data_IF_611543868741
#
_entry.id   IF_611543868741
#
_cell.length_a   1.000
_cell.length_b   1.000
_cell.length_c   1.000
_cell.angle_alpha   90.00
_cell.angle_beta   90.00
_cell.angle_gamma   90.00
#
_symmetry.space_group_name_H-M   'P 1'
#
loop_
_entity.id
_entity.type
_entity.pdbx_description
1 polymer ?
#
# COMPACT_ATOMS: atom_id res chain seq x y z
N UNK A 1 16.48 -18.64 -18.54
CA UNK A 1 15.73 -18.57 -17.61
C UNK A 1 14.99 -16.94 -17.38
N UNK A 2 15.70 -16.36 -17.25
CA UNK A 2 14.52 -14.75 -17.43
C UNK A 2 13.40 -14.79 -18.32
N UNK A 3 13.50 -15.36 -19.62
CA UNK A 3 12.11 -15.45 -20.66
C UNK A 3 11.35 -16.14 -20.02
N UNK A 4 11.26 -17.26 -19.27
CA UNK A 4 10.78 -17.69 -18.93
C UNK A 4 9.85 -17.64 -17.40
N UNK A 5 10.50 -16.54 -16.86
CA UNK A 5 10.07 -15.99 -15.91
C UNK A 5 9.01 -14.79 -16.43
N UNK A 6 9.73 -14.24 -17.19
CA UNK A 6 8.96 -13.09 -17.95
C UNK A 6 7.28 -13.99 -18.46
N UNK A 7 7.54 -15.23 -18.75
CA UNK A 7 6.27 -15.56 -19.78
C UNK A 7 5.66 -15.84 -18.47
N UNK A 8 5.53 -16.41 -17.42
CA UNK A 8 4.79 -16.80 -16.75
C UNK A 8 3.96 -15.73 -16.14
N UNK A 9 4.73 -14.57 -15.33
CA UNK A 9 4.55 -13.02 -15.22
C UNK A 9 3.77 -12.72 -16.14
N UNK A 10 3.56 -12.61 -17.68
CA UNK A 10 2.82 -12.32 -18.44
C UNK A 10 1.34 -13.29 -18.53
N UNK A 11 1.73 -14.67 -18.05
CA UNK A 11 0.36 -15.57 -18.02
C UNK A 11 -0.20 -15.10 -16.56
N UNK A 12 0.00 -15.02 -15.88
CA UNK A 12 -0.63 -14.08 -14.30
C UNK A 12 -1.26 -13.32 -14.97
N UNK A 13 -0.55 -12.29 -15.31
CA UNK A 13 -0.99 -10.80 -15.77
C UNK A 13 -2.31 -11.35 -16.34
N UNK A 14 -1.98 -12.09 -17.78
CA UNK A 14 -3.28 -12.24 -18.54
C UNK A 14 -4.21 -12.83 -18.26
N UNK A 15 -4.27 -13.65 -16.98
CA UNK A 15 -5.10 -14.66 -16.42
C UNK A 15 -5.79 -13.78 -15.50
N UNK A 16 -5.12 -12.48 -14.81
CA UNK A 16 -5.62 -11.50 -13.90
C UNK A 16 -6.65 -10.82 -15.00
N UNK A 17 -6.62 -10.49 -16.29
CA UNK A 17 -7.03 -9.50 -17.49
C UNK A 17 -8.02 -10.57 -17.88
N UNK A 18 -7.85 -11.92 -17.58
CA UNK A 18 -8.49 -12.51 -18.60
C UNK A 18 -10.15 -12.98 -17.85
N UNK A 19 -10.16 -12.26 -16.33
CA UNK A 19 -11.06 -12.67 -15.80
C UNK A 19 -12.35 -11.36 -15.76
N UNK A 20 -11.68 -10.85 -16.59
CA UNK A 20 -12.26 -9.32 -17.20
C UNK A 20 -13.54 -9.60 -17.60
N UNK A 21 -15.19 -9.54 -17.16
CA UNK A 21 -15.98 -9.69 -18.18
C UNK A 21 -15.82 -8.71 -19.46
N UNK A 22 -16.37 -9.36 -20.73
CA UNK A 22 -16.11 -8.85 -21.59
C UNK A 22 -17.11 -7.48 -22.03
N UNK A 23 -18.11 -7.08 -21.30
CA UNK A 23 -19.01 -5.79 -20.94
C UNK A 23 -17.96 -4.58 -20.36
N UNK A 24 -17.00 -5.02 -19.91
CA UNK A 24 -16.47 -4.32 -19.43
C UNK A 24 -14.85 -3.86 -20.05
N UNK A 25 -14.48 -4.67 -21.20
CA UNK A 25 -13.53 -4.36 -21.81
C UNK A 25 -12.95 -3.05 -22.34
N UNK A 26 -14.22 -2.67 -22.83
CA UNK A 26 -14.32 -1.41 -23.99
C UNK A 26 -13.99 -0.03 -22.62
N UNK A 27 -14.67 -0.45 -21.54
CA UNK A 27 -14.91 0.93 -20.31
C UNK A 27 -13.09 0.43 -19.85
N UNK A 28 -12.92 -0.44 -19.70
CA UNK A 28 -11.51 -0.79 -18.77
C UNK A 28 -10.42 -0.04 -20.13
N UNK A 29 -10.51 -0.44 -21.55
CA UNK A 29 -9.61 0.15 -22.62
C UNK A 29 -9.44 1.63 -22.67
N UNK A 30 -10.55 2.38 -22.58
CA UNK A 30 -10.78 3.76 -22.79
C UNK A 30 -9.95 4.33 -21.06
N UNK A 31 -10.50 3.70 -19.91
CA UNK A 31 -9.77 4.20 -18.84
C UNK A 31 -8.18 4.40 -18.87
N UNK A 32 -7.36 2.90 -19.98
CA UNK A 32 -5.85 2.77 -20.06
C UNK A 32 -5.65 4.15 -20.82
N UNK A 33 -6.41 4.54 -21.36
CA UNK A 33 -6.15 4.97 -22.73
C UNK A 33 -6.18 6.45 -21.96
N UNK A 34 -7.07 7.01 -21.60
CA UNK A 34 -7.18 8.20 -20.48
C UNK A 34 -5.95 8.34 -19.35
N UNK A 35 -5.45 7.17 -18.88
CA UNK A 35 -4.58 6.99 -17.69
C UNK A 35 -3.00 7.27 -18.71
N UNK A 36 -3.20 7.02 -20.29
CA UNK A 36 -1.86 7.15 -20.78
C UNK A 36 -2.75 9.04 -21.30
N UNK A 37 -3.19 9.79 -21.50
CA UNK A 37 -3.08 11.10 -21.69
C UNK A 37 -2.60 11.49 -20.61
N UNK A 38 -3.40 11.50 -19.56
CA UNK A 38 -3.38 12.15 -18.13
C UNK A 38 -1.82 11.65 -18.17
N UNK A 39 -0.82 10.81 -18.02
CA UNK A 39 0.50 10.50 -17.51
C UNK A 39 1.42 11.47 -18.72
N UNK A 40 0.94 11.79 -19.99
CA UNK A 40 1.68 12.39 -21.18
C UNK A 40 1.47 14.23 -20.90
N UNK A 41 0.43 14.19 -20.49
CA UNK A 41 -0.44 15.64 -19.80
C UNK A 41 1.07 16.06 -18.47
N UNK A 42 1.27 14.99 -17.49
CA UNK A 42 2.25 15.22 -16.51
C UNK A 42 3.08 15.19 -17.18
N UNK A 43 3.96 14.89 -18.06
CA UNK A 43 5.77 14.70 -18.37
C UNK A 43 5.80 16.03 -19.60
N UNK A 44 4.74 16.92 -19.75
CA UNK A 44 4.62 17.51 -20.49
C UNK A 44 4.87 19.00 -19.35
N UNK A 45 6.43 19.98 -20.16
CA UNK A 45 6.49 21.13 -19.26
C UNK A 45 5.94 22.15 -19.19
N UNK A 46 4.64 22.35 -19.80
CA UNK A 46 3.77 22.90 -19.57
C UNK A 46 2.60 22.42 -20.45
N UNK A 47 1.40 22.40 -19.76
CA UNK A 47 0.21 21.63 -20.52
C UNK A 47 -1.34 22.73 -19.76
N UNK A 48 -2.18 22.84 -20.44
CA UNK A 48 -3.47 23.86 -20.18
C UNK A 48 -4.46 22.34 -18.87
N UNK A 49 -5.08 23.04 -17.93
CA UNK A 49 -5.88 22.86 -16.62
C UNK A 49 -7.11 22.23 -17.80
N UNK A 50 -7.59 23.63 -19.09
CA UNK A 50 -8.57 22.52 -19.67
C UNK A 50 -8.85 21.04 -20.27
N UNK A 51 -7.03 21.10 -20.57
CA UNK A 51 -7.01 19.65 -21.68
C UNK A 51 -7.31 18.48 -20.23
N UNK A 52 -7.06 18.83 -19.08
CA UNK A 52 -7.22 17.49 -18.21
C UNK A 52 -8.51 17.79 -17.30
N UNK A 53 -9.30 18.98 -17.64
CA UNK A 53 -10.62 18.95 -17.19
C UNK A 53 -11.55 18.07 -18.52
N UNK A 54 -11.17 18.40 -19.36
CA UNK A 54 -11.66 17.47 -20.50
C UNK A 54 -12.23 15.65 -20.88
N UNK A 55 -10.65 15.57 -19.81
CA UNK A 55 -10.37 13.84 -19.29
C UNK A 55 -11.09 14.22 -18.10
N UNK A 56 -11.40 14.68 -17.11
CA UNK A 56 -12.64 14.47 -16.26
C UNK A 56 -13.39 14.38 -16.35
N UNK A 57 -14.17 15.46 -17.02
CA UNK A 57 -15.54 14.98 -17.94
C UNK A 57 -15.78 13.87 -18.38
N UNK A 58 -15.54 13.42 -18.75
CA UNK A 58 -15.40 11.95 -19.71
C UNK A 58 -15.05 10.57 -18.80
N UNK A 59 -13.94 10.84 -17.97
CA UNK A 59 -13.92 10.21 -16.37
C UNK A 59 -15.66 10.32 -15.74
N UNK A 60 -16.15 10.73 -15.78
CA UNK A 60 -17.68 11.19 -14.92
C UNK A 60 -18.60 11.07 -15.62
N UNK A 61 -18.69 10.72 -17.23
CA UNK A 61 -19.70 10.27 -17.97
C UNK A 61 -19.72 8.35 -17.95
N UNK A 62 -18.38 8.30 -17.65
CA UNK A 62 -17.84 6.94 -17.50
C UNK A 62 -18.66 6.41 -16.07
N UNK A 63 -18.33 7.58 -15.21
CA UNK A 63 -18.74 7.15 -13.67
C UNK A 63 -20.20 7.33 -13.38
N UNK A 64 -20.98 7.91 -14.35
CA UNK A 64 -22.81 7.95 -14.20
C UNK A 64 -22.83 6.54 -14.68
N UNK A 65 -22.54 5.86 -15.71
CA UNK A 65 -22.67 4.66 -16.38
C UNK A 65 -22.95 3.63 -15.37
N UNK A 66 -22.32 4.08 -14.52
CA UNK A 66 -22.70 2.89 -13.15
C UNK A 66 -23.99 3.32 -12.05
N UNK A 67 -24.45 2.42 -11.68
CA UNK A 67 -25.91 2.39 -10.90
C UNK A 67 -25.50 1.67 -9.05
N UNK A 68 -25.50 2.73 -8.25
CA UNK A 68 -25.52 2.05 -6.88
C UNK A 68 -23.85 2.18 -6.85
N UNK A 69 -22.88 2.69 -7.31
CA UNK A 69 -21.58 2.76 -7.46
C UNK A 69 -21.19 0.97 -8.31
N UNK A 70 -21.71 0.72 -9.01
CA UNK A 70 -21.66 -0.53 -9.63
C UNK A 70 -21.98 -0.33 -11.07
N UNK A 71 -21.35 -0.91 -11.92
CA UNK A 71 -21.17 -1.32 -13.69
C UNK A 71 -22.43 -2.39 -13.48
N UNK A 72 -23.40 -2.83 -14.45
CA UNK A 72 -24.48 -3.68 -14.44
C UNK A 72 -24.10 -3.83 -15.56
N UNK A 73 -24.46 -5.22 -15.69
CA UNK A 73 -24.48 -6.37 -17.00
C UNK A 73 -25.48 -5.72 -17.93
N UNK A 74 -26.12 -6.24 -19.19
CA UNK A 74 -27.47 -6.17 -19.63
C UNK A 74 -28.42 -6.94 -18.81
N UNK A 75 -28.14 -7.71 -17.90
CA UNK A 75 -28.91 -8.94 -17.18
C UNK A 75 -29.23 -8.64 -15.96
N UNK A 76 -28.56 -7.16 -15.64
CA UNK A 76 -28.61 -6.57 -14.11
C UNK A 76 -27.71 -7.33 -12.90
N UNK A 77 -26.65 -8.09 -13.48
CA UNK A 77 -25.65 -8.74 -12.69
C UNK A 77 -24.51 -8.03 -12.69
N UNK A 78 -23.56 -8.10 -11.70
CA UNK A 78 -21.96 -7.48 -11.22
C UNK A 78 -21.54 -8.33 -11.99
N UNK A 79 -20.35 -7.97 -12.77
CA UNK A 79 -19.81 -8.15 -14.30
C UNK A 79 -18.33 -8.72 -13.59
N UNK A 80 -17.71 -9.80 -13.59
CA UNK A 80 -16.37 -10.14 -13.17
C UNK A 80 -15.17 -8.92 -13.61
N UNK A 81 -14.71 -8.49 -12.66
CA UNK A 81 -13.58 -7.65 -12.68
C UNK A 81 -13.89 -6.14 -12.30
N UNK A 82 -14.71 -6.06 -12.16
CA UNK A 82 -15.43 -4.68 -12.05
C UNK A 82 -14.40 -3.73 -10.70
N UNK A 83 -13.85 -4.78 -9.79
CA UNK A 83 -12.80 -3.79 -9.02
C UNK A 83 -11.63 -3.30 -9.71
N UNK A 84 -11.68 -3.95 -10.55
CA UNK A 84 -10.29 -3.87 -11.24
C UNK A 84 -10.37 -2.32 -12.31
N UNK A 85 -11.86 -2.18 -13.09
CA UNK A 85 -12.32 -1.09 -13.41
C UNK A 85 -12.45 -0.07 -12.62
N UNK A 86 -13.16 -0.35 -11.28
CA UNK A 86 -13.41 0.41 -10.75
C UNK A 86 -11.95 1.53 -9.97
N UNK A 87 -11.40 0.62 -9.61
CA UNK A 87 -9.82 1.01 -9.16
C UNK A 87 -8.97 1.95 -9.74
N UNK A 88 -9.05 1.72 -11.33
CA UNK A 88 -8.94 2.20 -12.49
C UNK A 88 -8.76 3.42 -12.89
N UNK A 89 -10.41 3.56 -12.93
CA UNK A 89 -11.15 4.73 -12.83
C UNK A 89 -10.87 5.49 -11.34
N UNK A 90 -10.84 5.31 -10.31
CA UNK A 90 -10.48 6.33 -9.21
C UNK A 90 -8.97 6.68 -9.06
N UNK A 91 -8.42 5.89 -9.68
CA UNK A 91 -6.94 6.34 -10.44
C UNK A 91 -6.87 7.27 -11.54
N UNK A 92 -7.59 7.18 -12.43
CA UNK A 92 -7.39 8.02 -13.24
C UNK A 92 -8.48 9.28 -13.05
N UNK A 93 -9.33 9.67 -11.92
CA UNK A 93 -9.90 10.87 -11.39
C UNK A 93 -8.60 11.18 -10.39
N UNK A 94 -7.86 10.34 -9.75
CA UNK A 94 -6.73 10.77 -8.65
C UNK A 94 -5.88 11.74 -9.49
N UNK A 95 -5.02 10.98 -10.60
CA UNK A 95 -4.07 11.76 -12.06
C UNK A 95 -4.47 12.67 -12.31
N UNK A 96 -5.67 12.98 -12.55
CA UNK A 96 -6.70 13.96 -13.07
C UNK A 96 -6.44 15.40 -12.31
N UNK A 97 -7.03 14.87 -11.22
CA UNK A 97 -6.93 16.28 -9.94
C UNK A 97 -5.33 16.58 -9.28
N UNK A 98 -4.40 15.62 -9.75
CA UNK A 98 -2.80 15.94 -9.16
C UNK A 98 -2.20 16.79 -10.51
N UNK A 99 -2.80 16.36 -11.11
CA UNK A 99 -2.36 17.42 -12.61
C UNK A 99 -3.03 19.02 -12.47
N UNK A 100 -4.38 19.03 -12.03
CA UNK A 100 -4.83 19.95 -12.16
C UNK A 100 -4.18 21.08 -10.67
N UNK A 101 -4.27 20.39 -9.83
CA UNK A 101 -3.75 20.61 -8.39
C UNK A 101 -2.63 21.61 -8.52
N UNK A 102 -1.50 20.46 -9.10
CA UNK A 102 -0.09 21.19 -9.81
C UNK A 102 -0.66 22.18 -10.63
N UNK A 103 -1.40 22.90 -10.52
CA UNK A 103 -1.65 24.09 -11.44
C UNK A 103 -2.56 25.37 -10.79
N UNK A 104 -3.16 24.91 -9.83
CA UNK A 104 -3.48 25.84 -9.36
C UNK A 104 -2.52 27.06 -8.51
N UNK A 105 -2.71 28.27 -8.25
CA UNK A 105 -2.35 29.20 -7.42
C UNK A 105 -2.95 28.68 -6.34
N UNK A 106 -1.96 29.20 -4.88
CA UNK A 106 -2.41 28.50 -3.88
C UNK A 106 -2.55 30.17 -2.97
N UNK A 107 -3.29 30.46 -2.45
CA UNK A 107 -3.49 31.89 -1.40
C UNK A 107 -1.97 31.33 -0.56
N UNK A 108 -1.11 32.70 -0.13
CA UNK A 108 -0.34 32.29 0.80
C UNK A 108 -0.44 31.87 2.23
N UNK A 109 -1.83 32.69 2.35
CA UNK A 109 -2.30 32.16 3.94
C UNK A 109 -2.42 30.80 4.02
N UNK A 110 -2.94 29.93 2.56
CA UNK A 110 -3.40 28.14 2.92
C UNK A 110 -1.56 27.74 2.78
N UNK A 111 -0.40 28.38 2.22
CA UNK A 111 0.82 27.53 1.79
C UNK A 111 1.36 26.82 3.53
N UNK A 112 1.06 27.27 4.94
CA UNK A 112 0.76 26.28 5.91
C UNK A 112 0.45 25.33 5.90
N UNK A 113 -1.07 25.34 5.71
CA UNK A 113 -2.02 23.85 5.54
C UNK A 113 -1.39 23.42 4.30
N UNK A 114 -1.53 23.61 3.38
CA UNK A 114 -0.73 22.79 1.97
C UNK A 114 0.51 22.41 2.18
N UNK A 115 1.65 22.53 2.99
CA UNK A 115 2.99 22.40 2.78
C UNK A 115 2.65 20.87 4.20
N UNK A 116 2.27 21.09 5.51
CA UNK A 116 1.61 19.95 6.41
C UNK A 116 0.99 18.82 5.11
N UNK A 117 -0.05 19.12 4.39
CA UNK A 117 -0.45 17.98 4.07
C UNK A 117 0.11 17.19 2.85
N UNK A 118 0.93 18.24 2.20
CA UNK A 118 2.04 17.10 1.48
C UNK A 118 2.81 16.52 2.39
N UNK A 119 3.40 17.28 3.57
CA UNK A 119 4.47 16.70 3.90
C UNK A 119 4.08 14.94 5.05
N UNK A 120 2.83 15.37 5.03
CA UNK A 120 1.82 14.24 5.46
C UNK A 120 1.87 12.88 4.26
N UNK A 121 1.40 13.36 3.24
CA UNK A 121 1.49 12.68 1.88
C UNK A 121 2.87 12.17 1.75
N UNK A 122 3.51 12.79 1.47
CA UNK A 122 4.95 12.07 1.75
C UNK A 122 5.79 11.27 2.54
N UNK A 123 4.75 11.37 3.40
CA UNK A 123 5.45 10.38 4.57
C UNK A 123 4.79 9.01 4.29
N UNK A 124 3.57 8.74 4.13
CA UNK A 124 2.07 7.76 4.14
C UNK A 124 2.97 7.28 3.18
N UNK A 125 3.16 8.24 1.09
CA UNK A 125 3.48 7.61 -0.13
C UNK A 125 4.93 6.68 0.76
N UNK A 126 5.75 7.36 1.42
CA UNK A 126 7.06 6.60 1.55
C UNK A 126 6.84 5.19 2.09
N UNK A 127 5.89 4.90 3.02
CA UNK A 127 5.72 3.86 3.91
C UNK A 127 5.20 2.79 3.25
N UNK A 128 4.12 3.21 2.94
CA UNK A 128 3.85 2.47 1.60
C UNK A 128 4.66 1.76 0.37
N UNK A 129 5.66 2.44 0.37
CA UNK A 129 6.94 2.30 -0.53
C UNK A 129 7.58 1.25 0.57
N UNK A 130 8.20 1.17 1.55
CA UNK A 130 9.15 0.99 2.59
C UNK A 130 8.99 0.20 3.46
N UNK A 131 7.80 0.29 4.35
CA UNK A 131 7.23 -0.32 5.02
C UNK A 131 6.19 -0.83 5.51
N UNK A 132 5.40 -1.31 4.75
CA UNK A 132 4.06 -1.74 4.60
C UNK A 132 4.12 -3.02 5.29
N UNK A 133 4.71 -4.10 5.94
CA UNK A 133 4.90 -5.12 7.17
C UNK A 133 5.46 -5.10 8.17
N UNK A 134 5.87 -3.76 8.53
CA UNK A 134 6.67 -3.56 9.84
C UNK A 134 6.10 -2.23 10.26
N UNK A 135 4.62 -1.96 9.77
CA UNK A 135 3.85 -0.61 10.44
C UNK A 135 3.03 -0.97 11.95
N UNK A 136 3.17 0.20 12.42
CA UNK A 136 2.43 -0.36 13.52
C UNK A 136 0.86 0.99 13.52
N UNK A 137 0.12 -0.09 14.37
CA UNK A 137 -1.32 0.88 14.19
C UNK A 137 -1.15 2.17 14.67
N UNK A 138 -0.25 2.28 15.87
CA UNK A 138 0.22 3.80 16.60
C UNK A 138 0.76 4.74 15.62
N UNK A 139 1.70 3.88 14.69
CA UNK A 139 2.42 5.22 13.91
C UNK A 139 1.22 6.04 13.05
N UNK A 140 0.50 4.96 12.47
CA UNK A 140 -0.31 5.48 11.25
C UNK A 140 -1.82 6.75 12.26
N UNK A 141 -2.12 6.07 13.49
CA UNK A 141 -2.75 7.06 14.70
C UNK A 141 -2.29 8.24 14.56
N UNK A 142 -1.11 8.46 14.63
CA UNK A 142 -0.19 9.81 14.71
C UNK A 142 -0.55 10.70 13.42
N UNK A 143 -0.50 9.82 12.35
CA UNK A 143 -1.56 10.75 11.18
C UNK A 143 -2.29 11.06 10.70
N UNK A 144 -3.58 9.99 11.80
CA UNK A 144 -5.14 10.32 11.61
C UNK A 144 -5.18 11.29 12.68
N UNK A 145 -4.57 11.37 13.96
CA UNK A 145 -4.67 12.99 14.12
C UNK A 145 -4.18 13.82 13.60
N UNK A 146 -3.12 14.66 13.24
CA UNK A 146 -2.71 15.37 12.16
C UNK A 146 -3.56 15.31 11.18
N UNK A 147 -4.27 14.37 10.19
CA UNK A 147 -5.32 14.83 9.61
C UNK A 147 -6.31 15.51 10.08
N UNK A 148 -6.91 15.09 11.12
CA UNK A 148 -8.14 15.56 12.03
C UNK A 148 -8.00 16.56 12.36
N UNK A 149 -6.88 17.35 12.79
CA UNK A 149 -6.89 19.00 13.22
C UNK A 149 -6.36 19.46 11.79
N UNK A 150 -6.22 19.19 10.75
CA UNK A 150 -6.10 19.75 9.82
C UNK A 150 -7.35 19.95 9.03
N UNK A 151 -8.54 19.02 9.66
CA UNK A 151 -10.10 18.85 9.06
C UNK A 151 -11.00 19.64 9.84
N UNK A 152 -10.58 19.70 11.27
CA UNK A 152 -10.91 20.83 12.33
C UNK A 152 -11.01 22.57 11.90
N UNK A 153 -9.59 22.97 10.95
CA UNK A 153 -9.93 23.87 10.41
C UNK A 153 -10.50 24.40 9.69
N UNK A 154 -11.26 23.44 9.17
CA UNK A 154 -12.18 23.22 7.77
C UNK A 154 -13.86 23.89 8.39
N UNK A 155 -14.39 24.79 7.85
CA UNK A 155 -15.95 24.94 8.33
C UNK A 155 -16.90 24.63 6.98
N UNK A 156 -17.52 24.06 6.63
CA UNK A 156 -18.44 23.14 5.81
C UNK A 156 -17.74 22.98 4.50
N UNK A 157 -16.29 22.03 5.04
CA UNK A 157 -15.93 21.80 3.85
C UNK A 157 -14.48 22.55 2.76
N UNK A 158 -14.38 24.24 3.59
CA UNK A 158 -13.76 25.30 2.68
C UNK A 158 -13.10 25.95 4.89
N UNK A 159 -11.34 25.77 3.88
CA UNK A 159 -10.68 26.65 4.68
C UNK A 159 -10.64 28.20 4.52
N UNK A 160 -10.96 28.95 5.89
CA UNK A 160 -11.63 30.74 5.72
C UNK A 160 -9.94 31.19 6.33
N UNK A 161 -9.84 32.40 5.40
CA UNK A 161 -8.96 33.42 6.26
C UNK A 161 -9.53 34.06 7.72
N UNK A 162 -8.83 34.80 8.52
CA UNK A 162 -9.52 35.55 9.80
C UNK A 162 -10.17 36.33 9.50
N UNK A 163 -10.77 36.47 8.51
CA UNK A 163 -11.94 37.57 7.90
C UNK A 163 -13.36 37.06 7.26
N UNK A 164 -13.07 35.81 7.12
CA UNK A 164 -14.15 34.72 7.36
C UNK A 164 -14.59 34.76 5.38
N UNK A 165 -13.25 34.99 4.54
CA UNK A 165 -13.14 34.45 3.37
C UNK A 165 -12.38 33.66 2.80
N UNK A 166 -13.02 33.26 1.85
CA UNK A 166 -12.97 31.53 1.53
C UNK A 166 -11.63 32.10 0.19
N UNK A 167 -10.33 31.65 0.58
CA UNK A 167 -9.35 31.91 -0.43
C UNK A 167 -8.68 30.86 -1.23
N UNK A 168 -8.90 30.86 -2.61
CA UNK A 168 -8.36 30.29 -3.32
C UNK A 168 -7.13 29.11 -3.40
N UNK A 169 -7.27 27.99 -3.74
CA UNK A 169 -6.19 26.68 -3.74
C UNK A 169 -7.20 26.18 -2.60
N UNK A 170 -8.18 25.77 -2.39
CA UNK A 170 -9.91 25.09 -1.98
C UNK A 170 -9.31 23.79 -2.28
N UNK A 171 -9.53 23.34 -3.43
CA UNK A 171 -9.62 22.17 -4.31
C UNK A 171 -7.90 21.37 -4.18
N UNK A 172 -7.58 22.27 -4.08
CA UNK A 172 -5.86 21.36 -3.74
C UNK A 172 -5.73 20.77 -2.38
N UNK A 173 -6.13 21.85 -1.46
CA UNK A 173 -6.29 21.03 -0.13
C UNK A 173 -7.18 19.83 0.80
N UNK A 174 -8.64 20.07 -0.11
CA UNK A 174 -9.39 19.35 -0.01
C UNK A 174 -8.96 17.71 -0.68
N UNK A 175 -8.27 17.79 -1.61
CA UNK A 175 -7.66 17.05 -2.32
C UNK A 175 -6.37 16.34 -1.73
N UNK A 176 -5.70 17.06 -1.51
CA UNK A 176 -4.81 16.55 -0.26
C UNK A 176 -5.15 15.88 0.45
N UNK A 177 -6.06 16.31 1.24
CA UNK A 177 -6.58 16.13 2.87
C UNK A 177 -7.22 14.50 2.39
N UNK A 178 -8.26 14.38 1.72
CA UNK A 178 -9.14 13.11 1.07
C UNK A 178 -7.64 12.26 0.92
N UNK A 179 -6.54 12.34 -0.54
CA UNK A 179 -5.74 11.57 -0.41
C UNK A 179 -4.74 11.12 0.30
N UNK A 180 -4.24 11.83 1.57
CA UNK A 180 -3.61 11.44 2.68
C UNK A 180 -4.87 10.37 3.90
N UNK A 181 -6.00 10.94 3.76
CA UNK A 181 -7.06 10.05 4.05
C UNK A 181 -6.63 8.50 3.88
N UNK A 182 -6.99 8.22 2.51
CA UNK A 182 -7.07 7.14 1.72
C UNK A 182 -6.25 6.48 1.54
N UNK A 183 -4.78 7.11 1.63
CA UNK A 183 -3.20 6.49 1.64
C UNK A 183 -3.53 5.78 3.40
N UNK A 184 -3.98 6.46 4.65
CA UNK A 184 -3.73 5.64 5.28
C UNK A 184 -4.78 4.61 5.68
N UNK A 185 -6.01 4.52 5.07
CA UNK A 185 -6.95 3.45 5.12
C UNK A 185 -6.60 2.25 4.19
N UNK A 186 -5.64 2.48 3.14
CA UNK A 186 -5.08 1.95 2.88
C UNK A 186 -4.10 1.11 3.36
N UNK A 187 -3.43 1.54 3.73
CA UNK A 187 -2.35 1.39 4.99
C UNK A 187 -2.56 0.06 5.82
N UNK A 188 -3.63 1.17 6.26
CA UNK A 188 -4.26 0.24 7.54
C UNK A 188 -5.21 -1.33 7.16
N UNK A 189 -5.26 -1.32 5.69
CA UNK A 189 -6.28 -2.52 5.16
C UNK A 189 -4.96 -3.49 4.82
N UNK A 190 -3.64 -3.05 4.54
CA UNK A 190 -2.87 -3.82 3.50
C UNK A 190 -2.02 -4.16 5.35
N UNK A 191 -1.87 -3.20 6.19
CA UNK A 191 -0.90 -3.94 7.27
C UNK A 191 -1.45 -4.80 8.12
N UNK A 192 -1.38 -6.67 8.16
CA UNK A 192 -1.43 -7.23 9.58
C UNK A 192 -0.60 -6.54 10.57
N UNK A 193 -1.33 -6.11 11.71
CA UNK A 193 -0.52 -5.12 13.21
C UNK A 193 -0.12 -6.74 13.59
N UNK A 194 1.29 -6.55 14.04
CA UNK A 194 1.86 -7.56 14.64
C UNK A 194 1.93 -6.41 16.49
N UNK A 195 0.76 -7.32 17.48
CA UNK A 195 0.95 -6.48 18.43
C UNK A 195 2.06 -6.38 19.07
N UNK A 196 1.99 -4.90 20.16
CA UNK A 196 3.25 -4.45 20.54
C UNK A 196 4.42 -5.62 21.60
N UNK A 197 3.29 -6.40 22.24
CA UNK A 197 4.16 -7.54 22.95
C UNK A 197 5.11 -9.18 22.25
N UNK A 198 4.19 -8.67 21.09
CA UNK A 198 5.36 -9.34 20.05
C UNK A 198 6.03 -9.00 19.10
N UNK A 199 6.12 -7.83 19.08
CA UNK A 199 7.01 -7.03 18.06
C UNK A 199 8.76 -7.15 18.65
N UNK A 200 9.28 -7.59 19.95
CA UNK A 200 10.86 -8.00 20.40
C UNK A 200 10.76 -9.33 19.65
N UNK A 201 9.71 -10.59 19.31
CA UNK A 201 10.11 -11.69 18.74
C UNK A 201 9.84 -11.75 17.50
N UNK A 202 8.81 -10.99 16.90
CA UNK A 202 9.27 -10.33 15.32
C UNK A 202 10.42 -10.13 14.63
N UNK A 203 11.06 -8.72 15.50
CA UNK A 203 12.32 -8.33 15.12
C UNK A 203 13.35 -9.23 15.11
N UNK A 204 13.39 -10.10 16.12
CA UNK A 204 14.44 -11.18 16.34
C UNK A 204 14.46 -12.13 15.38
N UNK A 205 13.22 -12.65 14.90
CA UNK A 205 12.98 -13.69 13.69
C UNK A 205 13.51 -13.05 12.62
N UNK A 206 12.91 -11.84 12.03
CA UNK A 206 13.47 -10.74 11.15
C UNK A 206 15.20 -11.45 10.79
N UNK A 207 15.75 -10.86 11.98
CA UNK A 207 17.10 -10.73 11.68
C UNK A 207 17.54 -11.72 11.72
N UNK A 208 17.16 -13.31 12.18
CA UNK A 208 17.58 -14.66 12.54
C UNK A 208 17.30 -14.78 10.84
N UNK A 209 16.31 -14.52 10.25
CA UNK A 209 15.87 -15.03 8.93
C UNK A 209 17.02 -14.11 8.20
N UNK A 210 16.60 -13.02 7.93
CA UNK A 210 17.80 -12.30 7.04
C UNK A 210 19.59 -13.25 7.31
N UNK A 211 19.96 -13.15 8.05
CA UNK A 211 21.06 -13.90 8.94
C UNK A 211 21.41 -15.49 7.88
N UNK A 212 20.34 -16.04 8.13
CA UNK A 212 20.57 -17.70 7.26
C UNK A 212 19.96 -17.60 6.12
N UNK A 213 19.42 -16.65 5.11
CA UNK A 213 19.34 -16.30 3.58
C UNK A 213 20.82 -16.13 2.94
N UNK A 214 21.49 -14.80 3.88
CA UNK A 214 22.74 -14.57 3.80
C UNK A 214 23.42 -15.78 3.93
N UNK A 215 23.61 -16.56 4.66
CA UNK A 215 24.56 -17.99 5.17
C UNK A 215 23.76 -18.95 3.69
N UNK A 216 22.84 -18.77 3.41
CA UNK A 216 22.40 -19.75 2.24
C UNK A 216 22.78 -19.42 0.98
N UNK A 217 23.33 -17.67 0.47
CA UNK A 217 23.47 -17.43 -0.37
C UNK A 217 24.99 -17.28 -0.61
N UNK A 218 25.48 -16.91 0.61
CA UNK A 218 27.30 -16.86 -0.14
C UNK A 218 28.41 -18.46 -0.15
N UNK A 219 27.51 -19.36 0.54
CA UNK A 219 27.53 -20.38 0.09
C UNK A 219 29.09 -20.82 0.39
N UNK A 220 29.60 -20.87 1.73
CA UNK A 220 31.07 -21.49 2.05
C UNK A 220 30.71 -22.59 2.31
N UNK A 221 32.15 -23.46 3.12
CA UNK A 221 32.22 -24.74 3.54
C UNK A 221 31.64 -24.57 5.27
N UNK A 222 30.49 -24.51 5.40
CA UNK A 222 29.96 -24.16 6.55
C UNK A 222 29.88 -25.87 7.45
N UNK A 223 30.54 -25.38 8.82
CA UNK A 223 30.33 -26.85 9.64
C UNK A 223 29.03 -26.58 10.18
N UNK A 224 28.18 -27.85 10.79
CA UNK A 224 27.49 -27.54 11.79
C UNK A 224 27.49 -27.04 12.82
N UNK A 225 28.76 -26.81 13.13
CA UNK A 225 29.17 -25.83 14.61
C UNK A 225 28.77 -24.31 14.03
N UNK A 226 29.04 -23.85 13.19
CA UNK A 226 28.76 -22.88 12.32
C UNK A 226 26.97 -22.28 12.40
N UNK A 227 25.88 -23.37 12.48
CA UNK A 227 24.89 -23.29 12.20
C UNK A 227 24.09 -23.35 14.11
N UNK A 228 25.12 -23.49 14.85
CA UNK A 228 24.62 -23.83 16.16
C UNK A 228 23.71 -22.50 16.61
N UNK A 229 24.61 -21.26 16.95
CA UNK A 229 24.25 -19.93 17.00
C UNK A 229 22.60 -19.96 16.83
N UNK A 230 22.29 -20.06 15.40
CA UNK A 230 21.27 -19.83 15.13
C UNK A 230 20.00 -20.56 15.27
N UNK A 231 20.60 -22.24 15.88
CA UNK A 231 19.25 -22.66 16.19
C UNK A 231 18.88 -22.86 17.42
N UNK A 232 20.51 -22.25 18.15
CA UNK A 232 20.37 -21.76 19.51
C UNK A 232 19.18 -20.35 19.62
N UNK A 233 19.06 -19.65 19.19
CA UNK A 233 18.46 -18.81 18.98
C UNK A 233 16.84 -18.54 18.53
N UNK A 234 16.71 -19.63 17.58
CA UNK A 234 15.65 -19.93 17.22
C UNK A 234 15.27 -20.83 18.27
N UNK A 235 15.47 -21.51 18.99
CA UNK A 235 14.96 -22.12 20.26
C UNK A 235 14.52 -21.33 21.70
N UNK A 236 15.68 -20.74 21.30
CA UNK A 236 14.68 -19.21 22.76
C UNK A 236 13.98 -19.17 22.14
N UNK A 237 13.62 -18.40 21.25
CA UNK A 237 12.42 -18.13 20.65
C UNK A 237 11.27 -18.78 20.64
N UNK A 238 11.56 -19.87 20.63
CA UNK A 238 10.36 -20.87 20.71
C UNK A 238 9.65 -21.35 21.88
N UNK A 239 10.94 -21.71 22.79
CA UNK A 239 10.80 -21.96 23.98
C UNK A 239 9.76 -20.02 24.85
N UNK A 240 9.81 -19.58 24.62
CA UNK A 240 8.62 -18.39 24.66
C UNK A 240 7.06 -18.76 24.24
N UNK A 241 7.04 -19.74 23.67
CA UNK A 241 5.57 -20.07 23.52
C UNK A 241 4.64 -20.86 24.73
N UNK A 242 3.63 -21.00 24.91
CA UNK A 242 2.87 -21.48 25.61
C UNK A 242 2.27 -22.62 24.72
N UNK A 243 1.90 -23.69 24.54
CA UNK A 243 0.88 -24.39 24.21
C UNK A 243 0.86 -24.02 22.52
N UNK A 244 2.09 -23.87 22.57
CA UNK A 244 2.78 -23.19 20.85
C UNK A 244 1.91 -21.98 20.23
N UNK A 245 1.62 -21.17 20.90
CA UNK A 245 1.41 -19.41 21.08
C UNK A 245 2.19 -18.49 21.83
N UNK A 246 2.74 -17.50 21.04
CA UNK A 246 3.25 -16.76 21.80
C UNK A 246 2.27 -15.98 22.69
N UNK A 247 2.03 -15.31 24.15
CA UNK A 247 1.31 -15.10 24.90
C UNK A 247 1.67 -13.63 25.55
N UNK A 248 1.15 -12.48 25.59
CA UNK A 248 0.61 -11.35 26.33
C UNK A 248 0.96 -11.52 27.70
N UNK A 249 1.23 -10.54 28.12
CA UNK A 249 1.15 -10.20 29.95
C UNK A 249 0.13 -10.45 30.24
N UNK A 250 -0.85 -10.30 29.76
CA UNK A 250 -2.22 -10.89 30.84
C UNK A 250 -2.44 -12.01 30.17
N UNK A 251 -1.58 -12.96 29.29
CA UNK A 251 -2.07 -14.18 29.13
C UNK A 251 -3.06 -14.65 27.87
N UNK A 252 -3.31 -13.46 26.95
CA UNK A 252 -4.12 -13.19 25.84
C UNK A 252 -3.07 -13.62 24.58
N UNK A 253 -3.91 -14.53 23.30
CA UNK A 253 -3.32 -14.28 22.59
C UNK A 253 -3.20 -12.75 21.85
N UNK A 254 -1.46 -12.38 21.14
CA UNK A 254 -1.92 -11.12 20.85
C UNK A 254 -2.03 -11.17 19.52
N UNK A 255 -2.46 -9.74 18.56
CA UNK A 255 -3.12 -10.33 17.30
C UNK A 255 -1.47 -10.39 16.80
N UNK A 256 -1.31 -10.62 15.60
CA UNK A 256 -0.22 -10.74 14.46
C UNK A 256 0.97 -12.55 14.74
N UNK A 257 -0.04 -13.11 15.87
CA UNK A 257 0.56 -14.24 16.09
C UNK A 257 1.01 -15.49 15.32
N UNK A 258 0.20 -15.35 14.13
CA UNK A 258 0.38 -16.29 12.75
C UNK A 258 1.74 -15.57 12.17
N UNK A 259 2.04 -14.24 11.94
CA UNK A 259 2.78 -14.36 11.20
C UNK A 259 4.53 -14.28 12.28
N UNK A 260 4.72 -14.40 13.58
CA UNK A 260 5.30 -14.80 14.55
C UNK A 260 6.01 -16.30 13.77
N UNK A 261 4.84 -16.86 14.26
CA UNK A 261 4.53 -18.78 13.77
C UNK A 261 5.07 -18.95 12.61
N UNK A 262 4.28 -17.87 11.28
CA UNK A 262 5.42 -18.55 10.08
C UNK A 262 6.66 -17.89 9.87
N UNK A 263 6.86 -16.74 10.16
CA UNK A 263 8.25 -16.76 10.25
C UNK A 263 9.44 -17.57 10.98
N UNK A 264 9.04 -18.00 12.07
CA UNK A 264 9.81 -19.05 12.95
C UNK A 264 9.84 -20.50 11.90
N UNK A 265 8.83 -20.81 11.48
CA UNK A 265 8.51 -22.39 10.93
C UNK A 265 9.82 -21.44 9.50
N UNK A 266 9.83 -20.51 8.98
CA UNK A 266 10.45 -20.14 7.79
C UNK A 266 11.99 -20.19 7.48
N UNK A 267 12.37 -19.92 9.08
CA UNK A 267 13.54 -19.63 9.77
C UNK A 267 14.33 -21.03 9.97
N UNK A 268 13.01 -22.18 10.55
CA UNK A 268 13.67 -23.43 10.73
C UNK A 268 13.41 -24.17 9.41
N UNK A 269 12.80 -24.00 8.46
CA UNK A 269 12.84 -24.38 7.12
C UNK A 269 14.00 -24.37 6.15
N UNK A 270 15.18 -22.92 6.25
CA UNK A 270 16.22 -22.34 5.96
C UNK A 270 17.29 -23.37 6.61
N UNK A 271 17.20 -23.38 8.27
CA UNK A 271 18.36 -23.65 8.84
C UNK A 271 18.28 -25.66 8.44
N UNK A 272 16.95 -26.34 8.64
CA UNK A 272 16.81 -27.38 7.75
C UNK A 272 17.17 -28.05 6.74
N UNK A 273 17.06 -26.97 5.44
CA UNK A 273 17.64 -26.88 4.14
C UNK A 273 19.30 -26.51 4.13
N UNK A 274 19.07 -25.83 4.73
CA UNK A 274 21.60 -25.42 5.67
C UNK A 274 21.90 -27.12 5.89
N UNK A 275 21.61 -27.32 6.68
CA UNK A 275 22.38 -29.03 7.14
C UNK A 275 21.92 -30.02 6.39
N UNK A 276 20.72 -29.77 5.57
CA UNK A 276 20.91 -30.87 4.48
C UNK A 276 21.99 -30.98 3.88
N UNK A 277 22.44 -29.76 3.17
CA UNK A 277 23.19 -29.34 2.23
C UNK A 277 24.72 -29.61 2.54
N UNK A 278 24.76 -29.48 4.00
CA UNK A 278 25.74 -30.11 4.39
C UNK A 278 26.24 -31.21 4.45
N UNK A 279 25.37 -32.17 4.97
CA UNK A 279 25.67 -33.80 4.91
C UNK A 279 25.57 -34.05 3.64
N UNK A 280 25.07 -33.50 2.51
CA UNK A 280 25.54 -34.09 1.09
C UNK A 280 26.77 -33.84 0.65
N UNK A 281 27.67 -32.28 1.56
CA UNK A 281 28.97 -32.60 0.96
C UNK A 281 29.83 -33.12 2.03
N UNK A 282 29.43 -33.73 2.93
CA UNK A 282 30.15 -34.69 3.87
C UNK A 282 30.45 -35.78 3.38
#
# INVERSE_FOLDING_TARGET
>A
KKKKTLAKTLDQLSTTLSNLSPELQPTQKRLVEIRRELATLGARRTFHTSDVRTLQEELRTIDNARVDGKFLAPDGSIPAGQALVTGLLEQCFEDAHDLIASKDEISPALLPIYNRLQEIRASLERLSLTHRWTLRETDLFAYQMQLQEVDAMRRDGKFYLEEGEVPEGQAVLNFLLHKSYRLVYKLLSESEPVAEALMPIHNQLTTVRRCLIEVKKYGGPFTLRELYPYQMKLASIDNMRVDGKFLDEDGNIPEGQAICIALLNECYDILYELKATIEEDE
#
